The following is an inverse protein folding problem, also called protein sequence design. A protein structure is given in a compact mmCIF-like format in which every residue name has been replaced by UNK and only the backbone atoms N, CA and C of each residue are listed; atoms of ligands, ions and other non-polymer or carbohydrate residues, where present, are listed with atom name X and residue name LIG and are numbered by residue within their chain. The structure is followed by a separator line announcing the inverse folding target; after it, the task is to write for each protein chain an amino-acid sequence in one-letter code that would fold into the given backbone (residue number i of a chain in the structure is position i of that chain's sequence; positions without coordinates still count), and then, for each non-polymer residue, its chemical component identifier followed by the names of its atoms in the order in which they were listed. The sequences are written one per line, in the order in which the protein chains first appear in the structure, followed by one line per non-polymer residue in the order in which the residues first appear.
data_IF_306166170008
#
_entry.id   IF_306166170008
#
_cell.length_a   1.000
_cell.length_b   1.000
_cell.length_c   1.000
_cell.angle_alpha   90.00
_cell.angle_beta   90.00
_cell.angle_gamma   90.00
#
_symmetry.space_group_name_H-M   'P 1'
#
loop_
_entity.id
_entity.type
_entity.pdbx_description
1 polymer ?
#
# COMPACT_ATOMS: atom_id res chain seq x y z
N UNK A 1 12.64 -17.34 -55.25
CA UNK A 1 12.53 -16.06 -53.63
C UNK A 1 11.81 -15.90 -52.49
N UNK A 2 10.28 -16.24 -52.61
CA UNK A 2 9.52 -16.48 -51.62
C UNK A 2 9.44 -16.59 -50.54
N UNK A 3 9.88 -18.39 -50.70
CA UNK A 3 10.41 -19.24 -49.53
C UNK A 3 11.11 -18.46 -48.34
N UNK A 4 12.72 -18.22 -49.16
CA UNK A 4 13.34 -17.11 -48.01
C UNK A 4 12.77 -16.60 -47.15
N UNK A 5 11.97 -14.86 -47.70
CA UNK A 5 11.38 -14.07 -47.46
C UNK A 5 10.21 -14.62 -46.03
N UNK A 6 9.52 -15.52 -46.29
CA UNK A 6 8.63 -16.32 -45.92
C UNK A 6 9.42 -16.81 -44.44
N UNK A 7 10.63 -17.34 -44.33
CA UNK A 7 11.26 -17.94 -43.30
C UNK A 7 11.72 -16.66 -42.68
N UNK A 8 12.33 -15.69 -43.55
CA UNK A 8 12.77 -14.60 -42.45
C UNK A 8 11.68 -13.48 -41.69
N UNK A 9 10.56 -13.54 -42.45
CA UNK A 9 9.21 -12.78 -41.40
C UNK A 9 9.14 -13.49 -40.25
N UNK A 10 8.79 -15.39 -40.30
CA UNK A 10 8.53 -15.40 -38.95
C UNK A 10 9.77 -15.88 -37.98
N UNK A 11 11.04 -15.95 -38.40
CA UNK A 11 11.96 -15.73 -37.50
C UNK A 11 12.14 -14.01 -36.52
N UNK A 12 12.09 -13.14 -37.50
CA UNK A 12 11.44 -11.83 -36.99
C UNK A 12 10.44 -11.51 -36.33
N UNK A 13 9.22 -12.36 -36.31
CA UNK A 13 8.22 -12.16 -35.63
C UNK A 13 8.67 -12.95 -34.19
N UNK A 14 8.75 -14.09 -34.06
CA UNK A 14 9.74 -14.56 -32.93
C UNK A 14 10.39 -13.87 -32.46
N UNK A 15 11.16 -13.57 -32.72
CA UNK A 15 12.12 -12.70 -32.15
C UNK A 15 11.73 -11.49 -31.15
N UNK A 16 10.80 -10.15 -32.08
CA UNK A 16 9.86 -9.68 -31.64
C UNK A 16 9.33 -10.06 -30.75
N UNK A 17 8.48 -11.59 -30.76
CA UNK A 17 7.60 -11.98 -29.53
C UNK A 17 8.43 -12.46 -28.63
N UNK A 18 9.89 -12.74 -28.55
CA UNK A 18 10.98 -13.07 -27.16
C UNK A 18 11.03 -11.36 -26.57
N UNK A 19 10.95 -10.60 -27.60
CA UNK A 19 11.58 -9.64 -26.68
C UNK A 19 10.54 -8.81 -25.96
N UNK A 20 9.42 -8.78 -26.48
CA UNK A 20 8.33 -8.40 -25.51
C UNK A 20 8.14 -9.39 -24.59
N UNK A 21 7.89 -10.41 -24.49
CA UNK A 21 7.92 -11.30 -23.43
C UNK A 21 8.81 -10.76 -22.40
N UNK A 22 9.97 -10.78 -22.72
CA UNK A 22 11.53 -10.47 -21.80
C UNK A 22 11.28 -9.34 -21.06
N UNK A 23 10.48 -8.14 -21.90
CA UNK A 23 9.82 -7.10 -21.52
C UNK A 23 8.83 -6.87 -20.18
N UNK A 24 8.16 -7.73 -20.49
CA UNK A 24 6.92 -7.74 -19.79
C UNK A 24 7.52 -8.67 -18.28
N UNK A 25 8.47 -9.85 -18.43
CA UNK A 25 8.83 -10.45 -17.16
C UNK A 25 9.55 -9.84 -16.38
N UNK A 26 10.80 -8.42 -16.84
CA UNK A 26 11.18 -7.35 -16.60
C UNK A 26 10.21 -6.46 -15.79
N UNK A 27 9.55 -6.28 -16.45
CA UNK A 27 7.92 -5.47 -16.04
C UNK A 27 7.81 -5.61 -14.33
N UNK A 28 7.15 -6.72 -14.52
CA UNK A 28 6.70 -7.72 -13.51
C UNK A 28 7.86 -7.98 -12.39
N UNK A 29 8.94 -8.19 -12.22
CA UNK A 29 10.10 -8.23 -11.39
C UNK A 29 9.99 -6.66 -10.93
N UNK A 30 9.92 -5.63 -11.39
CA UNK A 30 10.26 -4.19 -11.08
C UNK A 30 8.82 -3.44 -10.08
N UNK A 31 7.77 -4.21 -10.68
CA UNK A 31 6.66 -3.82 -9.56
C UNK A 31 6.58 -4.79 -8.84
N UNK A 32 6.94 -5.90 -8.34
CA UNK A 32 7.14 -6.61 -7.25
C UNK A 32 8.24 -6.09 -6.36
N UNK A 33 9.41 -5.84 -6.80
CA UNK A 33 10.52 -5.44 -5.90
C UNK A 33 9.99 -4.05 -5.33
N UNK A 34 8.85 -3.20 -6.01
CA UNK A 34 8.67 -1.53 -5.80
C UNK A 34 7.93 -2.13 -4.67
N UNK A 35 6.99 -2.90 -4.86
CA UNK A 35 6.05 -3.00 -3.60
C UNK A 35 6.97 -3.46 -2.27
N UNK A 36 8.07 -4.53 -2.78
CA UNK A 36 8.56 -4.68 -1.45
C UNK A 36 9.54 -3.97 -0.27
N UNK A 37 9.67 -2.40 -1.57
CA UNK A 37 10.30 -1.28 -0.62
C UNK A 37 9.16 -0.26 0.06
N UNK A 38 7.87 -0.39 -1.22
CA UNK A 38 7.56 0.51 -0.24
C UNK A 38 6.87 0.21 0.94
N UNK A 39 6.84 -1.25 1.88
CA UNK A 39 6.08 -1.24 3.20
C UNK A 39 7.33 -0.73 4.42
N UNK A 40 8.44 -0.69 3.55
CA UNK A 40 9.47 0.06 4.83
C UNK A 40 9.43 1.62 4.27
N UNK A 41 9.35 1.53 2.91
CA UNK A 41 9.26 3.33 2.53
C UNK A 41 8.45 4.14 3.57
N UNK A 42 7.43 3.48 3.21
CA UNK A 42 6.24 4.36 3.59
C UNK A 42 6.15 5.04 5.52
N UNK A 43 7.03 4.05 5.84
CA UNK A 43 6.73 3.48 7.73
C UNK A 43 7.76 4.97 7.88
N UNK A 44 8.81 4.89 6.94
CA UNK A 44 10.25 5.43 7.37
C UNK A 44 9.74 7.19 6.79
N UNK A 45 8.65 7.21 5.85
CA UNK A 45 8.21 8.35 5.35
C UNK A 45 7.22 9.23 6.78
N UNK A 46 6.33 8.30 7.60
CA UNK A 46 6.09 8.64 8.39
C UNK A 46 6.73 9.14 9.63
N UNK A 47 7.64 8.35 9.61
CA UNK A 47 9.22 8.63 10.84
C UNK A 47 9.61 9.90 10.51
N UNK A 48 9.85 10.07 9.21
CA UNK A 48 10.80 11.75 8.52
C UNK A 48 9.53 12.76 8.63
N UNK A 49 8.73 12.18 8.90
CA UNK A 49 7.62 13.43 8.52
C UNK A 49 7.39 13.82 10.46
N UNK A 50 7.27 12.91 11.54
CA UNK A 50 6.87 13.10 13.00
C UNK A 50 8.81 14.24 13.14
N UNK A 51 9.61 13.63 12.78
CA UNK A 51 11.14 13.99 13.20
C UNK A 51 10.77 15.65 13.10
N UNK A 52 10.75 16.16 11.22
CA UNK A 52 10.51 17.18 10.56
C UNK A 52 9.74 17.96 11.92
N UNK A 53 8.35 17.65 11.68
CA UNK A 53 7.32 17.94 12.77
C UNK A 53 7.92 18.43 14.37
N UNK A 54 8.78 17.69 14.83
CA UNK A 54 9.06 17.49 16.10
C UNK A 54 7.86 16.89 17.17
N UNK A 55 7.26 16.32 16.59
CA UNK A 55 5.74 15.58 16.66
C UNK A 55 5.84 14.44 17.31
N UNK A 56 6.39 14.33 18.56
CA UNK A 56 6.77 13.23 19.80
C UNK A 56 5.64 12.32 19.98
N UNK A 57 4.32 12.86 19.99
CA UNK A 57 3.29 12.31 20.08
C UNK A 57 2.59 11.10 18.90
N UNK A 58 2.71 11.80 17.72
CA UNK A 58 2.89 11.00 15.98
C UNK A 58 3.53 10.35 16.08
N UNK A 59 4.49 10.09 16.56
CA UNK A 59 5.58 8.94 16.55
C UNK A 59 5.05 7.83 17.79
N UNK A 60 5.02 7.98 19.14
CA UNK A 60 4.23 7.08 19.46
C UNK A 60 3.32 6.62 19.26
N UNK A 61 2.18 7.27 18.28
CA UNK A 61 0.77 6.87 17.96
C UNK A 61 1.04 5.86 16.52
N UNK A 62 2.40 6.57 15.84
CA UNK A 62 2.92 5.28 14.87
C UNK A 62 2.82 3.95 15.14
N UNK A 63 4.05 3.75 16.17
CA UNK A 63 4.25 2.71 16.55
C UNK A 63 3.31 2.14 16.79
N UNK A 64 1.91 2.74 17.67
CA UNK A 64 0.92 1.94 18.44
C UNK A 64 0.47 1.26 17.52
N UNK A 65 0.14 2.20 16.17
CA UNK A 65 -0.59 1.68 14.76
C UNK A 65 0.05 0.46 14.20
N UNK A 66 1.68 0.79 14.58
CA UNK A 66 2.42 -0.54 13.27
C UNK A 66 2.26 -1.75 14.33
N UNK A 67 2.36 -1.30 15.34
CA UNK A 67 2.13 -2.77 16.45
C UNK A 67 1.08 -3.41 16.59
N UNK A 68 -0.57 -2.79 16.38
CA UNK A 68 -1.61 -3.43 16.43
C UNK A 68 -1.52 -4.05 15.07
N UNK A 69 -1.43 -3.29 14.12
CA UNK A 69 -1.41 -3.71 12.71
C UNK A 69 -0.49 -5.28 12.74
N UNK A 70 0.47 -5.10 12.66
CA UNK A 70 1.39 -6.20 12.75
C UNK A 70 1.00 -7.60 13.41
N UNK A 71 0.58 -7.14 15.24
CA UNK A 71 -0.09 -8.11 15.94
C UNK A 71 -1.46 -8.81 15.27
N UNK A 72 -2.12 -8.01 14.67
CA UNK A 72 -3.62 -8.52 14.11
C UNK A 72 -3.66 -8.77 12.65
N UNK A 73 -2.23 -8.62 12.37
CA UNK A 73 -1.92 -9.12 10.80
C UNK A 73 -1.44 -11.03 10.27
N UNK A 74 -0.31 -10.55 11.58
CA UNK A 74 0.05 -12.17 11.96
C UNK A 74 -0.96 -13.00 12.68
N UNK A 75 -1.09 -12.29 13.99
CA UNK A 75 -2.65 -13.54 14.75
C UNK A 75 -3.07 -13.91 13.61
N UNK A 76 -3.81 -13.64 12.63
CA UNK A 76 -4.61 -14.00 11.34
C UNK A 76 -4.07 -14.43 10.15
N UNK A 77 -2.65 -14.42 9.96
CA UNK A 77 -2.13 -15.10 9.19
C UNK A 77 -1.85 -16.77 9.86
N UNK A 78 -1.65 -16.61 11.27
CA UNK A 78 -1.15 -18.50 11.55
C UNK A 78 -2.94 -19.02 12.02
N UNK A 79 -3.91 -18.24 12.42
CA UNK A 79 -4.84 -18.34 12.51
C UNK A 79 -5.89 -19.38 11.73
N UNK A 80 -5.38 -18.94 10.00
CA UNK A 80 -6.13 -19.03 8.76
C UNK A 80 -5.04 -20.01 8.24
N UNK A 81 -3.90 -19.75 7.79
CA UNK A 81 -3.19 -20.43 7.35
C UNK A 81 -3.12 -20.58 5.28
N UNK A 82 -3.87 -19.77 5.06
CA UNK A 82 -4.62 -20.18 3.90
C UNK A 82 -3.16 -19.85 2.89
N UNK A 83 -3.15 -20.80 1.90
CA UNK A 83 -2.50 -21.06 0.64
C UNK A 83 -2.87 -19.49 -0.08
N UNK A 84 -1.39 -19.47 -0.95
CA UNK A 84 -1.24 -18.06 -2.22
C UNK A 84 -1.24 -18.73 -3.28
N UNK A 85 -1.85 -17.68 -4.19
CA UNK A 85 -1.74 -18.42 -5.58
C UNK A 85 -0.10 -18.83 -6.27
N UNK A 86 0.66 -18.86 -5.70
CA UNK A 86 1.70 -19.28 -5.91
C UNK A 86 2.25 -20.84 -5.13
N UNK A 87 1.32 -21.38 -4.57
CA UNK A 87 1.56 -22.40 -3.41
C UNK A 87 2.01 -22.62 -2.17
N UNK A 88 2.60 -21.15 -1.88
CA UNK A 88 2.87 -20.85 -0.13
C UNK A 88 1.86 -20.62 0.74
N UNK A 89 2.61 -20.78 1.96
CA UNK A 89 1.69 -20.39 2.65
C UNK A 89 0.98 -19.12 3.28
N UNK A 90 -0.05 -19.13 4.50
CA UNK A 90 0.19 -17.80 5.06
C UNK A 90 -0.51 -15.96 4.14
N UNK A 91 -1.16 -16.99 3.11
CA UNK A 91 -1.75 -15.87 2.28
C UNK A 91 -2.36 -14.62 2.91
N UNK A 92 -3.41 -14.76 4.01
CA UNK A 92 -4.32 -14.27 4.48
C UNK A 92 -3.61 -13.65 5.73
N UNK A 93 -3.88 -12.33 5.81
CA UNK A 93 -4.07 -10.92 5.75
C UNK A 93 -2.82 -10.71 4.60
N UNK A 94 -2.83 -9.53 3.84
CA UNK A 94 -1.98 -8.82 3.05
C UNK A 94 -1.18 -8.34 3.63
N UNK A 95 0.25 -8.69 4.32
CA UNK A 95 0.87 -8.28 4.95
C UNK A 95 1.56 -6.71 4.86
N UNK A 96 2.17 -6.57 3.44
CA UNK A 96 2.66 -5.57 2.81
C UNK A 96 1.34 -4.89 2.89
N UNK A 97 0.38 -5.10 2.38
CA UNK A 97 -0.65 -4.08 2.54
C UNK A 97 -1.11 -3.62 3.51
N UNK A 98 -1.28 -4.29 4.97
CA UNK A 98 -1.81 -3.40 5.77
C UNK A 98 -1.07 -2.59 6.75
N UNK A 99 0.87 -2.94 6.07
CA UNK A 99 1.64 -1.95 6.90
C UNK A 99 1.78 -0.77 5.90
N UNK A 100 1.43 -0.69 4.60
CA UNK A 100 1.61 0.56 3.93
C UNK A 100 -0.07 1.26 3.99
N UNK A 101 -1.19 0.39 4.34
CA UNK A 101 -2.22 1.28 4.36
C UNK A 101 -2.33 2.35 6.01
N UNK A 102 -1.66 1.29 6.54
CA UNK A 102 -1.88 1.38 8.48
C UNK A 102 -0.82 3.17 8.06
N UNK A 103 0.11 3.22 7.72
CA UNK A 103 1.07 4.01 7.57
C UNK A 103 -0.01 5.36 6.85
N UNK A 104 0.09 5.03 5.61
CA UNK A 104 -0.88 5.70 4.25
C UNK A 104 -2.14 6.74 5.36
N UNK A 105 -3.04 6.02 6.48
CA UNK A 105 -4.15 6.21 7.00
C UNK A 105 -3.34 7.15 8.33
N UNK A 106 -2.00 6.71 8.58
CA UNK A 106 -1.53 7.52 9.47
C UNK A 106 -0.86 9.31 9.40
N UNK A 107 -0.44 8.90 7.79
CA UNK A 107 -0.11 10.23 7.15
C UNK A 107 -0.98 10.82 7.23
N UNK A 108 -2.41 10.53 6.55
CA UNK A 108 -3.69 11.52 6.72
C UNK A 108 -4.17 12.15 7.51
N UNK A 109 -4.43 11.06 8.75
CA UNK A 109 -5.27 11.08 9.41
C UNK A 109 -4.34 12.36 10.76
N UNK A 110 -3.20 12.53 10.53
CA UNK A 110 -1.98 13.27 11.50
C UNK A 110 -1.78 14.40 10.56
N UNK A 111 -1.36 14.51 9.83
CA UNK A 111 -0.62 15.79 8.93
C UNK A 111 -1.66 15.91 7.52
N UNK A 112 -2.59 15.02 7.44
CA UNK A 112 -3.88 15.85 6.34
C UNK A 112 -3.47 15.37 4.76
N UNK A 113 -4.29 15.59 3.98
CA UNK A 113 -4.73 15.24 2.81
C UNK A 113 -4.06 15.33 1.79
N UNK A 114 -2.93 16.38 2.20
CA UNK A 114 -1.56 16.85 1.61
C UNK A 114 -0.50 15.58 1.39
N UNK A 115 -0.40 15.56 2.39
CA UNK A 115 0.84 13.88 2.64
C UNK A 115 -0.12 13.11 2.18
N UNK A 116 -2.05 12.52 3.08
CA UNK A 116 -2.01 11.06 2.70
C UNK A 116 -2.24 10.85 0.98
N UNK A 117 -2.93 11.46 0.57
CA UNK A 117 -3.13 11.47 -0.75
C UNK A 117 -1.46 10.65 -1.49
N UNK A 118 -0.63 10.90 -1.49
CA UNK A 118 0.12 10.21 -2.19
C UNK A 118 0.95 9.02 -1.40
N UNK A 119 0.33 9.23 -0.32
CA UNK A 119 0.76 8.10 0.83
C UNK A 119 0.03 6.69 0.48
N UNK A 120 -1.35 7.11 -0.23
CA UNK A 120 -2.67 6.28 -0.34
C UNK A 120 -2.02 5.71 -1.76
N UNK A 121 -1.96 6.17 -2.95
CA UNK A 121 -1.52 6.13 -4.39
C UNK A 121 -0.32 4.63 -3.81
N UNK A 122 0.66 5.02 -2.96
CA UNK A 122 1.44 4.33 -3.02
C UNK A 122 1.34 2.93 -2.53
N UNK A 123 0.33 3.06 -1.23
CA UNK A 123 0.26 2.14 -0.54
C UNK A 123 -1.25 1.22 -1.41
N UNK A 124 -2.08 1.68 -2.42
CA UNK A 124 -2.73 0.91 -3.36
C UNK A 124 -1.65 0.47 -4.32
N UNK A 125 -1.02 1.03 -4.84
CA UNK A 125 0.49 0.20 -5.80
C UNK A 125 0.89 -0.84 -5.34
N UNK A 126 1.57 -0.73 -4.06
CA UNK A 126 1.97 -2.02 -3.19
C UNK A 126 0.87 -2.68 -3.18
N UNK A 127 -0.54 -3.03 -2.48
CA UNK A 127 -1.24 -3.83 -2.64
C UNK A 127 -1.26 -4.24 -3.99
N UNK A 128 -1.59 -3.89 -4.74
CA UNK A 128 -1.63 -4.17 -6.51
C UNK A 128 -0.65 -5.03 -6.62
N UNK A 129 0.82 -4.70 -6.56
CA UNK A 129 2.27 -5.73 -6.73
C UNK A 129 2.10 -6.78 -6.18
N UNK A 130 1.50 -7.16 -5.24
CA UNK A 130 0.96 -8.36 -4.28
C UNK A 130 0.23 -9.60 -5.48
N UNK A 131 -0.58 -9.09 -5.93
CA UNK A 131 -1.89 -9.70 -7.21
C UNK A 131 -1.26 -9.69 -8.29
N UNK A 132 -0.04 -9.20 -8.40
CA UNK A 132 0.17 -8.71 -9.77
C UNK A 132 1.69 -10.07 -9.50
N UNK A 133 2.19 -9.95 -8.63
CA UNK A 133 3.10 -11.24 -8.25
C UNK A 133 2.70 -12.42 -7.73
N UNK A 134 1.30 -12.85 -8.00
CA UNK A 134 0.83 -14.22 -7.53
C UNK A 134 1.04 -14.06 -5.67
N UNK A 135 1.19 -13.80 -5.05
CA UNK A 135 1.99 -13.58 -3.68
C UNK A 135 0.55 -13.29 -2.73
N UNK A 136 -0.36 -12.90 -3.36
CA UNK A 136 -1.73 -12.95 -2.44
C UNK A 136 -3.24 -13.12 -3.55
N UNK A 137 -4.33 -13.37 -2.77
CA UNK A 137 -5.58 -12.73 -3.38
C UNK A 137 -6.33 -11.24 -2.82
N UNK A 138 -6.88 -11.09 -3.90
CA UNK A 138 -7.71 -9.57 -3.70
C UNK A 138 -8.57 -9.29 -2.47
N UNK A 139 -8.81 -10.47 -1.71
CA UNK A 139 -9.57 -10.40 -0.93
C UNK A 139 -8.43 -10.24 0.41
N UNK A 140 -7.47 -10.72 0.34
CA UNK A 140 -6.18 -11.01 1.31
C UNK A 140 -5.52 -9.17 1.21
N UNK A 141 -5.83 -8.54 0.36
CA UNK A 141 -5.46 -7.46 -0.01
C UNK A 141 -6.07 -6.36 0.62
N UNK A 142 -7.80 -6.24 0.03
CA UNK A 142 -9.20 -5.48 0.90
C UNK A 142 -8.81 -5.91 2.29
N UNK A 143 -8.58 -7.07 2.47
CA UNK A 143 -8.62 -7.24 4.39
C UNK A 143 -7.51 -6.32 4.92
N UNK A 144 -6.32 -6.83 4.22
CA UNK A 144 -5.49 -6.07 4.79
C UNK A 144 -4.98 -4.44 5.02
N UNK A 145 -5.56 -3.91 3.93
CA UNK A 145 -6.33 -2.51 3.70
C UNK A 145 -6.56 -1.89 4.60
N UNK A 146 -8.00 -2.81 5.04
CA UNK A 146 -8.92 -2.68 6.12
C UNK A 146 -8.02 -2.84 7.72
N UNK A 147 -7.39 -3.49 7.53
CA UNK A 147 -6.96 -3.73 9.40
C UNK A 147 -5.94 -2.62 9.32
N UNK A 148 -5.21 -2.30 8.02
CA UNK A 148 -4.25 -1.03 8.50
C UNK A 148 -4.95 -0.08 8.57
N UNK A 149 -6.16 0.47 7.94
CA UNK A 149 -6.66 1.74 8.17
C UNK A 149 -7.75 1.76 9.40
N UNK A 150 -8.23 0.54 10.30
CA UNK A 150 -8.65 0.60 11.86
C UNK A 150 -7.89 1.09 12.53
N UNK A 151 -6.52 0.51 12.74
CA UNK A 151 -5.57 0.12 13.32
C UNK A 151 -4.81 1.44 13.47
N UNK A 152 -5.18 2.25 12.47
CA UNK A 152 -4.52 3.56 12.40
C UNK A 152 -5.41 4.48 13.19
N UNK A 153 -6.62 4.62 12.80
CA UNK A 153 -7.74 5.49 13.14
C UNK A 153 -7.93 5.23 14.41
N UNK A 154 -7.71 4.06 15.56
CA UNK A 154 -7.62 3.69 16.72
C UNK A 154 -6.53 4.84 17.46
N UNK A 155 -5.48 5.05 16.83
CA UNK A 155 -4.66 5.67 17.73
C UNK A 155 -4.10 6.82 17.12
N UNK A 156 -4.33 7.38 16.13
CA UNK A 156 -4.00 8.44 15.41
C UNK A 156 -5.06 9.76 15.42
N UNK A 157 -4.26 10.61 15.88
CA UNK A 157 -5.16 12.08 16.31
C UNK A 157 -4.47 12.91 15.66
N UNK A 158 -5.51 14.34 15.13
CA UNK A 158 -4.24 14.90 14.34
C UNK A 158 -3.67 15.80 15.07
N UNK A 159 -2.40 16.44 14.26
CA UNK A 159 -1.37 17.16 14.67
C UNK A 159 -2.16 18.89 15.07
N UNK A 160 -1.28 19.00 15.81
CA UNK A 160 -1.83 20.51 16.02
C UNK A 160 -1.90 21.56 15.18
N UNK A 161 -3.11 21.88 14.57
CA UNK A 161 -2.70 22.89 13.14
C UNK A 161 -4.33 22.68 13.03
N UNK A 162 -4.28 23.80 11.52
CA UNK A 162 -5.40 23.80 11.02
C UNK A 162 -6.50 22.42 10.66
N UNK A 163 -7.40 22.33 10.98
CA UNK A 163 -8.40 20.74 10.63
C UNK A 163 -9.43 21.33 9.67
N UNK A 164 -9.09 20.90 8.47
CA UNK A 164 -10.77 20.68 7.59
C UNK A 164 -11.41 19.25 8.10
N UNK A 165 -12.30 19.80 8.88
CA UNK A 165 -13.29 18.31 8.65
C UNK A 165 -14.23 18.75 8.47
N UNK A 166 -15.12 17.67 7.33
CA UNK A 166 -16.42 18.15 6.67
C UNK A 166 -17.55 17.92 8.01
N UNK A 167 -18.16 18.49 8.68
CA UNK A 167 -19.36 18.40 9.37
C UNK A 167 -21.12 18.51 8.46
N UNK A 168 -21.44 17.53 8.47
CA UNK A 168 -22.75 16.96 7.66
C UNK A 168 -24.00 16.70 7.95
N UNK A 169 -25.12 16.87 8.42
CA UNK A 169 -26.01 16.53 8.92
C UNK A 169 -27.29 16.32 7.25
N UNK A 170 -27.76 15.47 7.19
CA UNK A 170 -28.66 14.73 5.81
C UNK A 170 -29.16 16.44 5.12
N UNK A 171 -29.33 17.42 5.34
CA UNK A 171 -29.53 18.64 4.71
C UNK A 171 -28.66 19.91 4.38
N UNK A 172 -27.00 19.92 5.17
CA UNK A 172 -26.41 20.99 4.96
C UNK A 172 -25.09 20.33 5.27
N UNK A 173 -24.41 20.16 3.93
CA UNK A 173 -22.57 20.03 4.34
C UNK A 173 -21.92 20.78 4.63
N UNK A 174 -21.42 21.43 5.55
CA UNK A 174 -20.20 22.37 6.09
C UNK A 174 -19.00 21.80 6.31
N UNK A 175 -17.82 22.68 5.96
CA UNK A 175 -16.78 22.38 6.23
C UNK A 175 -16.24 23.77 7.42
N UNK A 176 -15.36 22.87 8.58
CA UNK A 176 -15.57 23.21 9.82
C UNK A 176 -13.64 23.42 9.60
N UNK A 177 -13.30 24.32 10.13
CA UNK A 177 -12.10 25.32 10.31
C UNK A 177 -11.51 25.12 11.69
N UNK A 178 -11.01 24.17 12.23
CA UNK A 178 -10.43 24.63 13.38
C UNK A 178 -9.31 24.08 13.46
N UNK A 179 -8.51 24.99 14.17
CA UNK A 179 -7.21 25.19 14.86
C UNK A 179 -6.92 24.80 15.97
N UNK A 180 -6.37 23.42 16.97
CA UNK A 180 -5.71 23.17 17.60
C UNK A 180 -3.84 23.84 17.76
N UNK A 181 -4.19 24.94 19.16
CA UNK A 181 -3.07 25.27 19.53
C UNK A 181 -2.14 24.55 20.12
#
# INVERSE_FOLDING_TARGET
MNFQRSISSKIAGLIMLMVMVNNQLKANEYIHQTGNYLQFFLPATAVTLAICYKDKEGAIQLAETLSLTLGVTYALKYSINEERPNGENFSFPSGHTSMCFSTAEFIRSRYGWGYGAPAYLLASFAGYSRIDANEHYIQDVVAGAFIGILSSRLFTTPYKGWQISMDGDTKNIGFQFSRKF
#
